data_IF_208908233667
#
_entry.id   IF_208908233667
#
_cell.length_a   1.000
_cell.length_b   1.000
_cell.length_c   1.000
_cell.angle_alpha   90.00
_cell.angle_beta   90.00
_cell.angle_gamma   90.00
#
_symmetry.space_group_name_H-M   'P 1'
#
loop_
_entity.id
_entity.type
_entity.pdbx_description
1 polymer ?
#
# COMPACT_ATOMS: atom_id res chain seq x y z
N UNK A 1 11.49 23.10 -13.30
CA UNK A 1 9.96 22.64 -13.29
C UNK A 1 9.49 23.35 -13.80
N UNK A 2 8.84 23.99 -12.20
CA UNK A 2 8.28 25.56 -11.98
C UNK A 2 8.36 26.20 -13.09
N UNK A 3 9.04 26.23 -13.93
CA UNK A 3 8.79 27.37 -15.00
C UNK A 3 8.22 26.43 -16.36
N UNK A 4 8.07 25.37 -16.50
CA UNK A 4 7.43 24.36 -17.38
C UNK A 4 5.94 24.04 -17.48
N UNK A 5 5.80 24.12 -15.73
CA UNK A 5 4.27 24.24 -15.82
C UNK A 5 3.62 25.36 -15.95
N UNK A 6 4.02 26.67 -15.98
CA UNK A 6 3.85 27.95 -16.64
C UNK A 6 3.53 28.09 -17.43
N UNK A 7 4.42 27.09 -18.32
CA UNK A 7 4.07 27.28 -19.38
C UNK A 7 3.44 26.19 -20.17
N UNK A 8 2.81 25.33 -19.80
CA UNK A 8 1.49 24.43 -20.27
C UNK A 8 1.98 23.18 -20.52
N UNK A 9 3.54 22.91 -20.52
CA UNK A 9 3.79 21.60 -20.77
C UNK A 9 4.17 20.36 -18.94
N UNK A 10 2.99 20.38 -19.34
CA UNK A 10 2.92 19.23 -17.63
C UNK A 10 3.58 18.31 -17.65
N UNK A 11 4.04 17.34 -19.02
CA UNK A 11 4.70 16.20 -18.92
C UNK A 11 6.38 16.45 -18.56
N UNK A 12 7.24 17.52 -19.42
CA UNK A 12 7.95 18.04 -19.08
C UNK A 12 8.48 18.45 -17.81
N UNK A 13 7.54 19.13 -17.30
CA UNK A 13 7.66 19.48 -16.02
C UNK A 13 8.09 18.37 -14.93
N UNK A 14 6.93 17.68 -15.04
CA UNK A 14 7.25 16.20 -14.30
C UNK A 14 8.14 15.45 -14.54
N UNK A 15 8.65 15.07 -15.81
CA UNK A 15 10.39 14.66 -16.17
C UNK A 15 11.19 15.12 -15.67
N UNK A 16 11.42 16.42 -15.10
CA UNK A 16 12.45 17.67 -14.60
C UNK A 16 11.73 17.46 -13.06
N UNK A 17 10.80 17.34 -12.99
CA UNK A 17 10.63 17.12 -11.25
C UNK A 17 10.91 15.57 -11.00
N UNK A 18 10.90 14.07 -11.79
CA UNK A 18 11.40 13.06 -11.48
C UNK A 18 13.10 12.59 -11.41
N UNK A 19 13.51 13.65 -12.48
CA UNK A 19 15.21 13.79 -12.52
C UNK A 19 16.02 14.42 -12.07
N UNK A 20 15.34 15.42 -11.26
CA UNK A 20 15.44 16.18 -9.72
C UNK A 20 15.49 14.87 -8.66
N UNK A 21 14.37 14.43 -8.32
CA UNK A 21 14.35 13.47 -7.45
C UNK A 21 15.40 12.02 -7.40
N UNK A 22 16.27 11.68 -8.88
CA UNK A 22 16.85 10.63 -8.81
C UNK A 22 18.43 11.27 -8.72
N UNK A 23 18.52 12.56 -8.88
CA UNK A 23 19.99 13.14 -8.59
C UNK A 23 19.72 13.53 -7.12
N UNK A 24 18.57 14.23 -6.51
CA UNK A 24 18.75 14.26 -4.94
C UNK A 24 18.67 12.99 -4.42
N UNK A 25 18.13 11.55 -4.74
CA UNK A 25 18.34 10.22 -4.19
C UNK A 25 19.75 9.82 -3.75
N UNK A 26 20.53 10.19 -4.64
CA UNK A 26 21.78 9.64 -4.56
C UNK A 26 22.96 10.73 -3.14
N UNK A 27 22.57 11.76 -2.98
CA UNK A 27 23.10 12.77 -1.77
C UNK A 27 22.52 13.12 -0.75
N UNK A 28 20.79 12.94 -0.74
CA UNK A 28 19.61 13.66 0.13
C UNK A 28 18.44 12.76 -0.31
N UNK A 29 18.46 11.43 0.36
CA UNK A 29 17.23 10.89 -0.14
C UNK A 29 15.61 11.41 0.76
N UNK A 30 15.68 12.59 2.01
CA UNK A 30 15.12 13.08 2.31
C UNK A 30 14.73 13.97 1.27
N UNK A 31 15.74 14.63 0.56
CA UNK A 31 15.45 15.91 -0.39
C UNK A 31 14.46 15.37 -1.35
N UNK A 32 14.87 13.72 -1.90
CA UNK A 32 14.18 13.45 -2.81
C UNK A 32 12.74 13.58 -2.49
N UNK A 33 12.02 13.47 -1.58
CA UNK A 33 10.56 13.20 -1.69
C UNK A 33 9.55 14.62 -2.06
N UNK A 34 9.93 16.25 -1.72
CA UNK A 34 8.99 17.10 -2.49
C UNK A 34 9.19 16.81 -4.23
N UNK A 35 10.58 16.64 -4.76
CA UNK A 35 9.84 16.13 -6.30
C UNK A 35 9.18 15.30 -6.95
N UNK A 36 9.55 14.00 -6.04
CA UNK A 36 8.67 12.96 -6.00
C UNK A 36 6.98 12.95 -6.22
N UNK A 37 6.48 14.38 -4.96
CA UNK A 37 5.45 14.51 -4.67
C UNK A 37 4.88 15.52 -5.70
N UNK A 38 5.27 16.45 -6.61
CA UNK A 38 5.45 17.49 -7.41
C UNK A 38 4.69 16.05 -8.77
N UNK A 39 6.11 15.61 -9.33
CA UNK A 39 5.75 14.60 -10.18
C UNK A 39 4.98 14.03 -10.34
N UNK A 40 4.20 13.18 -9.35
CA UNK A 40 3.22 12.03 -9.14
C UNK A 40 1.68 13.20 -8.79
N UNK A 41 2.08 14.77 -8.39
CA UNK A 41 0.48 15.28 -8.52
C UNK A 41 0.36 15.96 -10.37
N UNK A 42 1.48 16.34 -10.99
CA UNK A 42 1.61 16.20 -12.21
C UNK A 42 0.76 15.02 -13.00
N UNK A 43 1.35 13.94 -12.86
CA UNK A 43 1.25 12.82 -13.44
C UNK A 43 -0.29 12.22 -13.27
N UNK A 44 -0.95 13.12 -12.28
CA UNK A 44 -2.21 12.75 -11.80
C UNK A 44 -3.27 13.33 -12.05
N UNK A 45 -2.60 14.98 -12.45
CA UNK A 45 -3.28 15.83 -12.96
C UNK A 45 -3.78 15.63 -14.53
N UNK A 46 -2.82 14.60 -15.23
CA UNK A 46 -2.25 14.91 -16.53
C UNK A 46 -3.17 12.91 -16.96
N UNK A 47 -4.23 12.20 -16.19
CA UNK A 47 -4.47 11.22 -15.80
C UNK A 47 -3.63 10.12 -16.26
N UNK A 48 -2.07 10.29 -15.63
CA UNK A 48 -1.08 8.83 -16.04
C UNK A 48 -1.13 8.11 -14.60
N UNK A 49 -2.17 7.78 -14.44
CA UNK A 49 -1.64 7.36 -12.74
C UNK A 49 -0.71 6.30 -12.42
N UNK A 50 -0.33 4.94 -13.91
CA UNK A 50 0.53 4.18 -13.32
C UNK A 50 1.79 5.13 -12.92
N UNK A 51 1.96 6.43 -13.93
CA UNK A 51 3.61 7.19 -12.93
C UNK A 51 2.93 7.85 -12.10
N UNK A 52 1.93 8.06 -11.74
CA UNK A 52 1.59 8.72 -10.27
C UNK A 52 1.68 7.75 -9.17
N UNK A 53 0.92 7.01 -9.14
CA UNK A 53 1.42 5.56 -8.17
C UNK A 53 2.74 5.38 -7.62
N UNK A 54 3.40 5.24 -9.09
CA UNK A 54 4.82 4.64 -8.43
C UNK A 54 5.58 5.79 -7.97
N UNK A 55 5.36 7.24 -8.06
CA UNK A 55 6.09 7.81 -7.95
C UNK A 55 5.51 8.21 -6.10
N UNK A 56 4.13 8.05 -5.97
CA UNK A 56 3.74 8.19 -4.59
C UNK A 56 3.96 6.91 -3.76
N UNK A 57 4.46 5.52 -4.36
CA UNK A 57 4.62 4.48 -3.81
C UNK A 57 6.54 4.50 -3.49
N UNK A 58 7.46 5.55 -3.81
CA UNK A 58 8.42 5.84 -3.75
C UNK A 58 8.79 6.97 -2.84
N UNK A 59 7.67 7.86 -2.59
CA UNK A 59 7.62 8.80 -1.32
C UNK A 59 7.14 7.89 -0.19
N UNK A 60 6.49 7.16 -0.39
CA UNK A 60 5.88 6.16 0.98
C UNK A 60 7.24 5.53 1.19
N UNK A 61 7.73 4.73 0.41
CA UNK A 61 9.39 3.54 0.88
C UNK A 61 9.99 4.81 1.82
N UNK A 62 10.60 5.58 1.19
CA UNK A 62 11.69 6.94 1.82
C UNK A 62 10.67 7.32 3.24
N UNK A 63 9.21 7.79 3.36
CA UNK A 63 9.02 8.10 4.72
C UNK A 63 8.95 6.63 5.35
N UNK A 64 8.63 5.88 4.84
CA UNK A 64 8.69 4.79 5.80
C UNK A 64 10.27 4.18 6.14
N UNK A 65 11.35 4.31 5.46
CA UNK A 65 12.69 3.51 5.78
C UNK A 65 13.66 4.67 6.04
N UNK A 66 13.52 6.27 5.33
CA UNK A 66 14.72 6.95 5.78
C UNK A 66 14.29 8.32 6.88
N UNK A 67 12.91 8.52 6.72
CA UNK A 67 12.26 9.62 7.77
C UNK A 67 12.29 8.88 9.21
N UNK A 68 11.38 7.66 8.78
CA UNK A 68 10.53 6.57 9.68
C UNK A 68 9.14 7.39 10.01
N UNK A 69 8.57 7.96 9.12
CA UNK A 69 7.24 8.94 9.75
C UNK A 69 6.23 7.81 8.74
N UNK A 70 5.74 6.98 9.62
CA UNK A 70 4.99 5.89 9.30
C UNK A 70 3.60 6.35 9.31
N UNK A 71 2.89 7.05 9.89
CA UNK A 71 1.63 7.85 9.41
C UNK A 71 1.69 8.78 7.94
N UNK A 72 2.75 9.23 7.38
CA UNK A 72 3.13 10.26 6.24
C UNK A 72 3.14 8.74 5.23
N UNK A 73 3.86 7.36 5.99
CA UNK A 73 4.41 6.44 4.70
C UNK A 73 2.77 5.68 4.51
N UNK A 74 1.87 5.48 5.76
CA UNK A 74 0.97 5.33 5.46
C UNK A 74 0.10 6.05 4.28
N UNK A 75 0.13 6.93 4.53
CA UNK A 75 -0.90 7.87 3.73
C UNK A 75 -0.64 8.01 2.21
N UNK A 76 0.67 7.62 1.50
CA UNK A 76 1.14 7.86 0.61
C UNK A 76 1.22 6.59 0.07
N UNK A 77 1.50 4.78 0.39
CA UNK A 77 0.94 4.00 0.44
C UNK A 77 -0.42 3.89 -0.06
N UNK A 78 -1.62 4.34 0.38
CA UNK A 78 -3.23 4.56 0.51
C UNK A 78 -2.74 5.64 -1.32
N UNK A 79 -2.41 6.35 -1.02
CA UNK A 79 -2.75 7.06 -2.49
C UNK A 79 -2.08 6.29 -3.50
N UNK A 80 -0.74 6.15 -3.64
CA UNK A 80 0.06 5.16 -4.48
C UNK A 80 -1.09 3.65 -5.35
N UNK A 81 -1.91 3.44 -4.12
CA UNK A 81 -2.72 2.32 -4.01
C UNK A 81 -4.36 2.64 -4.75
N UNK A 82 -4.80 3.99 -4.64
CA UNK A 82 -5.80 4.47 -5.08
C UNK A 82 -5.46 5.23 -6.41
N UNK A 83 -4.34 5.56 -6.99
CA UNK A 83 -3.69 5.65 -8.66
C UNK A 83 -3.29 4.63 -8.85
N UNK A 84 -3.07 3.54 -8.05
CA UNK A 84 -2.87 1.97 -9.18
C UNK A 84 -4.47 1.28 -9.49
N UNK A 85 -5.44 1.55 -8.62
CA UNK A 85 -6.71 1.30 -8.83
C UNK A 85 -7.46 1.97 -10.16
N UNK A 86 -6.95 3.40 -10.33
CA UNK A 86 -7.86 4.06 -11.70
C UNK A 86 -6.84 3.62 -12.55
N UNK A 87 -5.46 3.11 -12.43
CA UNK A 87 -4.88 2.73 -13.82
C UNK A 87 -5.20 1.49 -14.55
N UNK A 88 -6.32 0.48 -13.50
CA UNK A 88 -6.73 -0.45 -13.86
C UNK A 88 -5.67 -1.27 -14.48
N UNK A 89 -4.85 -1.44 -14.65
CA UNK A 89 -3.65 -2.57 -15.13
C UNK A 89 -2.70 -2.60 -13.84
N UNK A 90 -2.54 -2.40 -13.09
CA UNK A 90 -1.69 -2.43 -11.71
C UNK A 90 -1.86 -3.27 -11.12
N UNK A 91 -2.67 -4.57 -10.81
CA UNK A 91 -3.01 -5.37 -9.61
C UNK A 91 -2.25 -6.03 -8.90
N UNK A 92 -0.50 -5.93 -9.26
CA UNK A 92 0.15 -6.45 -8.46
C UNK A 92 0.95 -5.07 -7.94
N UNK A 93 0.94 -4.00 -8.48
CA UNK A 93 1.12 -3.01 -7.37
C UNK A 93 0.24 -1.96 -6.54
N UNK A 94 -0.95 -2.48 -6.69
CA UNK A 94 -1.86 -2.41 -5.98
C UNK A 94 -2.06 -3.73 -4.83
N UNK A 95 -1.59 -4.85 -4.91
CA UNK A 95 -1.53 -5.70 -3.87
C UNK A 95 -0.35 -5.39 -2.73
N UNK A 96 0.66 -4.81 -3.10
CA UNK A 96 1.93 -4.70 -2.67
C UNK A 96 1.40 -2.98 -1.80
N UNK A 97 0.84 -2.35 -2.64
CA UNK A 97 0.49 -0.96 -1.43
C UNK A 97 -0.21 -1.78 -0.37
N UNK A 98 -1.65 -2.31 -0.96
CA UNK A 98 -2.43 -2.90 -0.28
C UNK A 98 -1.98 -3.40 1.70
N UNK A 99 -0.46 -4.24 1.06
CA UNK A 99 -0.43 -5.19 2.27
C UNK A 99 0.79 -4.35 2.80
N UNK A 100 1.22 -3.33 2.23
CA UNK A 100 2.15 -2.18 3.15
C UNK A 100 1.02 -0.98 4.07
N UNK A 101 -0.18 -0.78 3.47
CA UNK A 101 -0.91 -0.19 4.33
C UNK A 101 -1.28 -0.93 5.59
N UNK A 102 -1.93 -2.27 5.23
CA UNK A 102 -2.66 -3.16 6.18
C UNK A 102 -1.68 -3.20 7.53
N UNK A 103 -0.34 -3.84 6.71
CA UNK A 103 1.17 -3.73 7.91
C UNK A 103 1.03 -2.40 8.77
N UNK A 104 1.26 -1.52 7.87
CA UNK A 104 1.94 0.30 8.56
C UNK A 104 0.27 0.58 9.68
N UNK A 105 -1.03 0.35 9.39
CA UNK A 105 -1.95 0.25 9.95
C UNK A 105 -2.23 -0.47 11.48
N UNK A 106 -1.49 -1.43 11.23
CA UNK A 106 -1.56 -2.46 12.28
C UNK A 106 -0.55 -1.91 13.03
N UNK A 107 0.49 -1.69 12.76
CA UNK A 107 1.97 -0.95 13.49
C UNK A 107 1.19 0.30 14.51
N UNK A 108 0.21 1.19 13.62
CA UNK A 108 -0.36 2.23 14.01
C UNK A 108 -1.21 2.05 15.03
N UNK A 109 -1.80 1.20 15.56
CA UNK A 109 -2.43 0.08 15.99
C UNK A 109 -4.34 1.07 15.43
N UNK A 110 -4.01 1.21 14.46
CA UNK A 110 -5.51 1.21 13.60
C UNK A 110 -5.72 -0.13 13.21
N UNK A 111 -6.12 -0.92 14.12
CA UNK A 111 -6.54 -2.10 14.10
C UNK A 111 -8.31 -2.80 12.82
N UNK A 112 -9.06 -2.09 12.52
CA UNK A 112 -9.66 -2.07 12.07
C UNK A 112 -9.91 -1.78 10.79
N UNK A 113 -9.27 -0.79 10.61
CA UNK A 113 -8.35 -0.78 9.13
C UNK A 113 -7.64 -1.85 8.45
N UNK A 114 -6.46 -2.31 9.17
CA UNK A 114 -5.57 -3.76 9.21
C UNK A 114 -6.47 -4.22 8.94
N UNK A 115 -7.57 -5.13 9.63
CA UNK A 115 -8.35 -5.98 9.31
C UNK A 115 -9.07 -6.50 8.59
N UNK A 116 -9.22 -4.92 7.69
CA UNK A 116 -10.11 -5.14 6.60
C UNK A 116 -9.28 -4.99 5.54
N UNK A 117 -8.30 -4.97 5.44
CA UNK A 117 -7.16 -5.13 4.20
C UNK A 117 -6.92 -6.47 4.40
N UNK A 118 -6.47 -6.70 5.50
CA UNK A 118 -5.83 -8.24 5.55
C UNK A 118 -6.88 -9.61 4.99
N UNK A 119 -8.27 -9.16 5.01
CA UNK A 119 -9.08 -10.37 4.74
C UNK A 119 -9.50 -9.74 3.34
N UNK A 120 -9.52 -9.00 2.65
CA UNK A 120 -9.76 -8.53 1.22
C UNK A 120 -8.28 -8.87 0.50
N UNK A 121 -7.32 -9.14 1.24
CA UNK A 121 -5.63 -9.58 0.34
C UNK A 121 -6.16 -11.21 1.09
N UNK A 122 -6.60 -11.50 1.98
CA UNK A 122 -6.49 -13.73 1.93
C UNK A 122 -7.64 -13.39 1.29
N UNK A 123 -8.99 -13.03 1.20
CA UNK A 123 -9.76 -13.61 0.36
C UNK A 123 -9.48 -13.60 -1.59
N UNK A 124 -8.90 -12.42 -1.94
CA UNK A 124 -8.54 -12.17 -3.13
C UNK A 124 -7.21 -13.52 -3.43
N UNK A 125 -6.88 -14.23 -2.55
CA UNK A 125 -5.49 -14.75 -2.44
C UNK A 125 -6.35 -16.52 -2.84
N UNK A 126 -7.42 -16.45 -1.87
CA UNK A 126 -8.15 -17.89 -1.47
C UNK A 126 -8.63 -17.96 -3.19
N UNK A 127 -8.91 -17.31 -3.98
CA UNK A 127 -9.28 -17.13 -5.52
C UNK A 127 -8.34 -16.93 -6.47
N UNK A 128 -6.89 -17.03 -5.69
CA UNK A 128 -5.83 -17.17 -6.82
C UNK A 128 -5.46 -18.57 -6.52
N UNK A 129 -5.35 -19.85 -7.79
CA UNK A 129 -4.86 -20.77 -7.70
C UNK A 129 -3.03 -20.59 -7.42
N UNK A 130 -2.52 -19.78 -7.59
CA UNK A 130 -0.75 -19.87 -6.91
C UNK A 130 -0.56 -18.85 -5.90
N UNK A 131 -1.34 -18.63 -5.37
CA UNK A 131 -1.29 -18.08 -4.00
C UNK A 131 -2.59 -18.30 -2.83
N UNK A 132 -3.05 -19.24 -3.11
CA UNK A 132 -3.96 -19.55 -2.26
C UNK A 132 -3.62 -20.16 -0.63
N UNK A 133 -2.57 -20.72 -0.70
CA UNK A 133 -1.30 -21.31 -0.09
C UNK A 133 -1.56 -19.96 1.28
N UNK A 134 -1.27 -19.16 0.70
CA UNK A 134 -0.60 -17.88 1.38
C UNK A 134 -1.70 -17.13 2.13
N UNK A 135 -3.00 -17.51 1.23
CA UNK A 135 -4.12 -16.23 2.66
C UNK A 135 -4.05 -16.70 3.91
N UNK A 136 -3.71 -17.54 4.33
CA UNK A 136 -3.59 -18.13 5.79
C UNK A 136 -2.37 -17.37 6.76
N UNK A 137 -1.36 -16.44 6.11
CA UNK A 137 -1.01 -15.52 6.71
C UNK A 137 -1.44 -14.27 7.00
N UNK A 138 -2.40 -13.82 6.01
CA UNK A 138 -3.31 -12.65 6.21
C UNK A 138 -4.26 -13.03 7.14
N UNK A 139 -5.27 -13.88 7.06
CA UNK A 139 -6.34 -14.59 8.02
C UNK A 139 -5.25 -14.07 9.19
N UNK A 140 -4.44 -14.89 9.67
CA UNK A 140 -3.87 -14.99 10.88
C UNK A 140 -3.99 -13.24 11.35
N UNK A 141 -2.88 -12.80 11.03
CA UNK A 141 -2.56 -11.15 10.74
C UNK A 141 -4.05 -10.50 11.10
N UNK A 142 -4.92 -10.91 10.29
CA UNK A 142 -6.50 -9.97 10.62
C UNK A 142 -6.82 -10.38 12.07
N UNK A 143 -6.45 -12.03 12.22
CA UNK A 143 -7.14 -12.48 13.78
C UNK A 143 -6.52 -11.87 14.86
N UNK A 144 -4.92 -12.01 14.72
CA UNK A 144 -4.38 -11.08 15.86
C UNK A 144 -4.39 -9.53 15.88
N UNK A 145 -4.87 -8.45 14.91
CA UNK A 145 -5.43 -7.71 14.68
C UNK A 145 -6.58 -7.37 15.60
N UNK A 146 -7.15 -8.42 15.53
CA UNK A 146 -9.14 -8.35 16.32
C UNK A 146 -8.68 -8.51 17.79
N UNK A 147 -7.71 -9.56 18.31
CA UNK A 147 -7.28 -9.87 19.40
C UNK A 147 -7.08 -8.54 20.09
N UNK A 148 -5.48 -7.98 19.42
CA UNK A 148 -5.39 -6.38 19.57
C UNK A 148 -6.08 -5.69 19.77
N UNK A 149 -7.10 -5.28 19.41
CA UNK A 149 -8.49 -4.52 19.57
C UNK A 149 -9.25 -5.10 20.29
N UNK A 150 -8.83 -6.00 21.43
CA UNK A 150 -9.49 -6.86 22.83
C UNK A 150 -10.87 -6.92 22.54
N UNK A 151 -11.13 -7.47 21.20
CA UNK A 151 -12.69 -8.09 20.80
C UNK A 151 -12.04 -9.94 20.93
N UNK A 152 -11.87 -10.47 21.99
CA UNK A 152 -11.79 -11.90 21.41
C UNK A 152 -13.17 -12.69 20.65
N UNK A 153 -14.43 -12.29 21.40
CA UNK A 153 -15.46 -13.38 20.70
C UNK A 153 -15.68 -12.89 19.18
N UNK A 154 -15.26 -11.67 18.72
CA UNK A 154 -15.54 -11.02 17.04
C UNK A 154 -14.14 -12.25 16.56
N UNK A 155 -13.21 -12.37 17.19
CA UNK A 155 -11.98 -12.96 16.74
C UNK A 155 -11.94 -14.41 16.73
N UNK A 156 -13.13 -15.26 17.63
CA UNK A 156 -13.70 -16.61 17.57
C UNK A 156 -14.35 -16.37 16.36
N UNK A 157 -15.25 -15.66 16.06
CA UNK A 157 -16.53 -16.13 15.00
C UNK A 157 -15.64 -15.68 13.36
N UNK A 158 -14.38 -14.63 13.28
CA UNK A 158 -13.64 -14.46 12.28
C UNK A 158 -12.63 -15.51 12.29
N UNK A 159 -12.50 -16.26 13.10
CA UNK A 159 -11.46 -17.71 12.51
C UNK A 159 -12.51 -18.53 11.94
N UNK A 160 -13.66 -19.14 12.81
CA UNK A 160 -14.74 -19.88 12.40
C UNK A 160 -15.23 -19.19 10.62
N UNK A 161 -15.05 -18.11 10.49
CA UNK A 161 -15.88 -18.18 8.93
C UNK A 161 -14.51 -17.93 7.75
N UNK A 162 -13.18 -17.84 8.48
CA UNK A 162 -11.90 -18.16 7.67
C UNK A 162 -11.65 -19.84 7.42
N UNK A 163 -11.70 -20.19 8.37
CA UNK A 163 -12.03 -21.84 8.04
C UNK A 163 -13.07 -22.05 7.02
N UNK A 164 -14.44 -22.21 7.09
CA UNK A 164 -15.43 -22.08 6.15
C UNK A 164 -15.13 -21.12 4.76
N UNK A 165 -14.28 -20.55 4.68
CA UNK A 165 -13.86 -20.09 3.54
C UNK A 165 -12.49 -20.41 2.74
N UNK A 166 -11.88 -21.36 3.88
CA UNK A 166 -10.30 -21.46 3.14
C UNK A 166 -9.90 -23.17 3.71
N UNK A 167 -10.56 -23.43 2.83
CA UNK A 167 -10.28 -25.51 4.08
C UNK A 167 -7.91 -25.35 4.50
N UNK A 168 -7.81 -24.92 3.33
CA UNK A 168 -6.06 -24.61 3.57
C UNK A 168 -6.06 -23.53 4.66
N UNK A 169 -6.92 -22.89 5.29
CA UNK A 169 -6.54 -21.97 6.80
C UNK A 169 -7.21 -22.92 8.37
N UNK A 170 -8.00 -23.69 7.76
CA UNK A 170 -8.77 -25.17 8.31
C UNK A 170 -7.69 -26.02 9.14
N UNK A 171 -7.01 -26.44 7.98
CA UNK A 171 -5.74 -27.50 8.66
C UNK A 171 -4.36 -27.27 8.87
N UNK A 172 -4.31 -25.60 9.07
CA UNK A 172 -3.12 -25.17 9.20
C UNK A 172 -2.75 -24.81 10.73
N UNK A 173 -1.62 -24.75 11.23
CA UNK A 173 -1.20 -24.03 12.05
C UNK A 173 -1.62 -22.64 12.52
N UNK A 174 -2.12 -21.90 11.80
CA UNK A 174 -2.48 -20.21 11.49
C UNK A 174 -3.43 -20.26 12.09
N UNK A 175 -4.96 -21.40 12.37
CA UNK A 175 -6.16 -21.52 12.62
C UNK A 175 -6.16 -22.23 14.35
N UNK A 176 -5.25 -22.74 14.53
CA UNK A 176 -5.14 -23.41 15.74
C UNK A 176 -4.29 -22.24 17.09
#
# INVERSE_FOLDING_TARGET
ATMQETLGVPHEAATCYSDAAKMLKKVDVKGAIVPLEKAAGVYAQTSKFNFASKYSLEVAEILENDVVDLEAAMANFEMASDFAQMDGQAGAQLAKCNTKVAKLAAVLEKYDRAIELFEEIADAYVENDLLKFSCKEYYLKAGLCTLCAKDLEGAKVKVERYEDRAAYFRDSRESK
#
